data_IF_972855188679
#
_entry.id   IF_972855188679
#
_cell.length_a   1.000
_cell.length_b   1.000
_cell.length_c   1.000
_cell.angle_alpha   90.00
_cell.angle_beta   90.00
_cell.angle_gamma   90.00
#
_symmetry.space_group_name_H-M   'P 1'
#
loop_
_entity.id
_entity.type
_entity.pdbx_description
1 polymer ?
#
# COMPACT_ATOMS: atom_id res chain seq x y z
N UNK A 1 54.06 57.89 -9.47
CA UNK A 1 53.92 56.60 -9.60
C UNK A 1 52.66 56.24 -8.60
N UNK A 2 51.42 56.15 -8.70
CA UNK A 2 50.33 55.60 -8.00
C UNK A 2 50.26 53.85 -8.08
N UNK A 3 50.42 53.26 -6.63
CA UNK A 3 50.09 51.64 -6.99
C UNK A 3 48.49 51.36 -6.51
N UNK A 4 48.28 50.85 -7.61
CA UNK A 4 46.44 50.39 -7.58
C UNK A 4 46.44 49.12 -6.85
N UNK A 5 45.61 49.25 -5.23
CA UNK A 5 45.42 47.75 -4.96
C UNK A 5 44.22 46.86 -5.99
N UNK A 6 44.60 45.55 -6.33
CA UNK A 6 43.74 44.87 -6.72
C UNK A 6 42.94 43.97 -5.88
N UNK A 7 41.27 44.36 -6.62
CA UNK A 7 40.61 44.03 -5.57
C UNK A 7 40.56 42.70 -6.25
N UNK A 8 40.46 41.14 -5.35
CA UNK A 8 40.15 39.96 -5.84
C UNK A 8 38.46 39.65 -5.83
N UNK A 9 38.91 39.59 -7.78
CA UNK A 9 37.32 38.76 -8.11
C UNK A 9 36.71 37.48 -7.44
N UNK A 10 35.76 38.16 -6.61
CA UNK A 10 35.02 36.64 -6.51
C UNK A 10 33.82 36.17 -7.11
N UNK A 11 34.15 34.68 -7.39
CA UNK A 11 33.46 33.59 -8.16
C UNK A 11 32.22 33.41 -7.69
N UNK A 12 31.15 33.86 -8.53
CA UNK A 12 30.03 33.23 -7.94
C UNK A 12 29.72 31.74 -7.84
N UNK A 13 29.65 31.26 -6.23
CA UNK A 13 30.09 30.05 -6.52
C UNK A 13 27.94 29.63 -6.92
N UNK A 14 28.15 28.80 -8.12
CA UNK A 14 26.84 28.48 -8.81
C UNK A 14 26.84 27.35 -7.88
N UNK A 15 25.46 27.91 -6.98
CA UNK A 15 24.73 26.52 -5.91
C UNK A 15 23.71 25.73 -7.17
N UNK A 16 23.78 25.36 -7.88
CA UNK A 16 23.49 24.02 -8.47
C UNK A 16 22.15 23.76 -7.34
N UNK A 17 20.77 24.67 -7.37
CA UNK A 17 19.56 24.12 -6.70
C UNK A 17 19.14 22.65 -7.26
N UNK A 18 19.85 21.83 -7.07
CA UNK A 18 18.90 20.37 -7.40
C UNK A 18 17.62 20.63 -6.59
N UNK A 19 16.72 20.24 -7.35
CA UNK A 19 15.07 20.11 -7.03
C UNK A 19 15.56 19.29 -5.80
N UNK A 20 14.89 19.59 -4.55
CA UNK A 20 14.76 18.97 -3.60
C UNK A 20 13.75 17.67 -3.82
N UNK A 21 14.49 16.19 -3.74
CA UNK A 21 13.06 15.19 -3.31
C UNK A 21 12.18 15.71 -2.94
N UNK A 22 11.13 14.84 -3.01
CA UNK A 22 9.47 14.39 -2.49
C UNK A 22 10.09 14.27 -1.06
N UNK A 23 9.43 14.66 -0.13
CA UNK A 23 9.32 14.61 1.37
C UNK A 23 8.79 13.00 1.48
N UNK A 24 9.10 12.00 1.50
CA UNK A 24 8.59 10.95 1.97
C UNK A 24 7.36 10.91 2.98
N UNK A 25 6.17 10.54 2.68
CA UNK A 25 4.96 10.19 4.20
C UNK A 25 5.88 9.05 5.24
N UNK A 26 5.56 8.99 6.52
CA UNK A 26 5.90 7.73 7.42
C UNK A 26 4.40 7.50 7.87
N UNK A 27 3.68 6.37 7.43
CA UNK A 27 2.21 6.00 8.45
C UNK A 27 2.81 5.18 10.05
N UNK A 28 1.73 4.72 10.42
CA UNK A 28 2.05 3.64 11.92
C UNK A 28 2.13 2.65 10.88
N UNK A 29 3.15 1.32 11.63
CA UNK A 29 3.57 0.61 11.34
C UNK A 29 4.90 0.56 9.75
N UNK A 30 5.15 1.90 9.10
CA UNK A 30 5.32 1.37 8.18
C UNK A 30 7.04 1.35 8.99
N UNK A 31 8.16 0.79 8.48
CA UNK A 31 9.51 0.52 8.73
C UNK A 31 10.67 1.49 8.27
N UNK A 32 10.40 2.15 7.11
CA UNK A 32 11.10 2.58 6.36
C UNK A 32 10.50 3.40 5.31
N UNK A 33 11.34 4.73 4.91
CA UNK A 33 10.82 5.57 3.90
C UNK A 33 12.27 6.44 3.64
N UNK A 34 12.65 5.93 2.82
CA UNK A 34 14.02 5.69 1.62
C UNK A 34 13.82 7.34 0.86
N UNK A 35 14.79 8.43 1.35
CA UNK A 35 14.42 9.70 0.45
C UNK A 35 15.29 9.14 -0.80
N UNK A 36 14.38 10.04 -2.56
CA UNK A 36 14.94 9.56 -3.29
C UNK A 36 13.82 10.66 -4.29
N UNK A 37 14.65 10.29 -5.50
CA UNK A 37 13.17 11.13 -6.63
C UNK A 37 12.04 11.01 -7.03
N UNK A 38 11.88 9.35 -6.20
CA UNK A 38 10.09 9.13 -6.71
C UNK A 38 9.48 9.11 -5.38
N UNK A 39 7.93 9.40 -5.70
CA UNK A 39 7.04 9.94 -4.88
C UNK A 39 6.56 8.90 -4.43
N UNK A 40 6.77 7.87 -3.22
CA UNK A 40 6.32 6.64 -2.83
C UNK A 40 5.01 6.75 -2.35
N UNK A 41 4.56 7.79 -1.76
CA UNK A 41 3.48 8.20 -1.14
C UNK A 41 2.29 7.22 -0.99
N UNK A 42 1.63 6.86 -2.50
CA UNK A 42 0.38 6.12 -2.51
C UNK A 42 1.03 4.33 -2.10
N UNK A 43 2.76 4.10 -2.35
CA UNK A 43 2.95 2.31 -1.56
C UNK A 43 2.59 2.68 -0.38
N UNK A 44 3.03 3.37 0.12
CA UNK A 44 2.68 3.59 2.02
C UNK A 44 1.39 3.62 2.59
N UNK A 45 0.46 3.98 1.46
CA UNK A 45 -0.83 4.24 1.82
C UNK A 45 -1.39 3.09 1.78
N UNK A 46 -1.00 2.19 0.35
CA UNK A 46 -1.35 0.58 0.34
C UNK A 46 -0.82 -0.28 1.54
N UNK A 47 0.33 0.10 1.98
CA UNK A 47 0.86 -0.43 3.02
C UNK A 47 0.63 -0.75 4.08
N UNK A 48 -0.04 0.87 4.28
CA UNK A 48 -0.87 1.24 5.69
C UNK A 48 -2.34 0.13 5.85
N UNK A 49 -3.22 0.64 4.96
CA UNK A 49 -4.03 -0.19 4.53
C UNK A 49 -4.08 -1.53 4.58
N UNK A 50 -3.34 -2.61 4.35
CA UNK A 50 -3.22 -3.73 4.29
C UNK A 50 -2.90 -4.66 5.61
N UNK A 51 -1.70 -3.34 6.38
CA UNK A 51 -1.85 -3.50 7.79
C UNK A 51 -2.98 -3.54 8.99
N UNK A 52 -3.26 -2.20 8.61
CA UNK A 52 -4.73 -1.71 9.21
C UNK A 52 -5.93 -3.03 9.13
N UNK A 53 -6.24 -3.32 8.13
CA UNK A 53 -7.20 -4.22 7.73
C UNK A 53 -6.98 -5.89 8.29
N UNK A 54 -5.71 -6.09 8.11
CA UNK A 54 -5.19 -7.82 8.50
C UNK A 54 -5.20 -7.60 10.25
N UNK A 55 -5.40 -6.53 11.09
CA UNK A 55 -5.67 -6.11 12.12
C UNK A 55 -6.71 -6.35 12.64
N UNK A 56 -7.65 -5.82 11.84
CA UNK A 56 -9.02 -5.60 11.77
C UNK A 56 -9.44 -6.67 11.66
N UNK A 57 -9.26 -7.58 10.36
CA UNK A 57 -9.71 -9.14 10.27
C UNK A 57 -9.63 -9.97 11.47
N UNK A 58 -8.52 -9.89 12.11
CA UNK A 58 -7.64 -11.19 13.31
C UNK A 58 -8.46 -10.49 14.23
N UNK A 59 -8.61 -9.37 14.52
CA UNK A 59 -9.39 -9.02 15.88
C UNK A 59 -11.46 -9.58 15.57
N UNK A 60 -11.76 -9.05 14.59
CA UNK A 60 -12.74 -9.79 14.20
C UNK A 60 -13.54 -11.23 14.17
N UNK A 61 -12.70 -11.78 13.88
CA UNK A 61 -12.55 -13.26 13.72
C UNK A 61 -12.37 -13.98 15.37
N UNK A 62 -11.81 -13.14 16.18
CA UNK A 62 -11.97 -13.56 17.26
C UNK A 62 -13.17 -13.11 17.87
N UNK A 63 -13.68 -11.95 18.01
CA UNK A 63 -15.14 -11.13 18.58
C UNK A 63 -16.39 -11.48 17.80
N UNK A 64 -16.41 -12.27 16.50
CA UNK A 64 -17.72 -11.85 16.00
C UNK A 64 -18.29 -13.56 16.26
N UNK A 65 -19.35 -13.35 17.32
CA UNK A 65 -20.50 -14.44 16.84
C UNK A 65 -20.21 -15.20 15.82
N UNK A 66 -19.97 -16.99 15.90
CA UNK A 66 -20.46 -17.45 14.58
C UNK A 66 -22.20 -17.34 14.43
N UNK A 67 -23.19 -17.09 14.88
CA UNK A 67 -24.85 -16.90 14.84
C UNK A 67 -24.82 -15.41 13.38
N UNK A 68 -24.00 -14.27 14.00
CA UNK A 68 -23.66 -13.14 13.34
C UNK A 68 -23.54 -12.81 12.05
N UNK A 69 -24.65 -13.89 11.12
CA UNK A 69 -24.51 -14.28 9.80
C UNK A 69 -24.21 -12.64 8.53
N UNK A 70 -24.98 -11.38 9.54
CA UNK A 70 -25.16 -9.91 8.70
C UNK A 70 -23.12 -9.58 8.99
N UNK A 71 -23.04 -9.59 9.72
CA UNK A 71 -21.66 -9.46 10.32
C UNK A 71 -20.36 -9.91 9.51
N UNK A 72 -20.67 -11.40 9.23
CA UNK A 72 -19.79 -12.02 8.66
C UNK A 72 -19.97 -12.30 7.21
N UNK A 73 -20.82 -11.50 6.32
CA UNK A 73 -21.27 -11.20 5.34
C UNK A 73 -20.27 -10.57 4.77
N UNK A 74 -20.84 -9.50 5.35
CA UNK A 74 -20.03 -7.88 5.40
C UNK A 74 -18.49 -7.72 5.66
N UNK A 75 -18.08 -9.21 6.81
CA UNK A 75 -16.62 -9.88 6.30
C UNK A 75 -15.99 -9.83 5.30
N UNK A 76 -16.74 -10.66 4.71
CA UNK A 76 -17.02 -11.50 3.38
C UNK A 76 -16.15 -10.51 2.07
N UNK A 77 -17.36 -9.90 2.06
CA UNK A 77 -17.44 -8.56 0.75
C UNK A 77 -15.98 -7.35 1.07
N UNK A 78 -16.32 -7.28 2.75
CA UNK A 78 -14.76 -6.49 2.78
C UNK A 78 -13.57 -7.50 2.65
N UNK A 79 -13.29 -8.45 2.70
CA UNK A 79 -12.07 -9.58 2.73
C UNK A 79 -11.82 -9.51 0.91
N UNK A 80 -13.01 -9.68 0.20
CA UNK A 80 -12.94 -9.93 -1.18
C UNK A 80 -12.22 -8.28 -1.62
N UNK A 81 -12.23 -6.95 -0.79
CA UNK A 81 -11.86 -5.53 -1.36
C UNK A 81 -10.47 -5.44 -1.06
N UNK A 82 -10.26 -6.36 0.08
CA UNK A 82 -8.87 -5.97 0.61
C UNK A 82 -7.93 -7.12 -0.27
N UNK A 83 -8.44 -8.18 -0.61
CA UNK A 83 -7.43 -9.76 -1.41
C UNK A 83 -7.28 -9.28 -2.57
N UNK A 84 -8.45 -8.62 -3.56
CA UNK A 84 -8.40 -7.71 -4.93
C UNK A 84 -7.65 -6.88 -5.07
N UNK A 85 -7.25 -6.18 -3.87
CA UNK A 85 -6.27 -5.08 -4.04
C UNK A 85 -4.63 -5.54 -3.46
N UNK A 86 -4.75 -6.04 -2.64
CA UNK A 86 -3.36 -7.00 -2.84
C UNK A 86 -2.99 -7.60 -3.97
N UNK A 87 -3.67 -8.54 -4.35
CA UNK A 87 -3.27 -9.46 -5.71
C UNK A 87 -3.06 -8.26 -6.67
N UNK A 88 -4.09 -7.06 -7.01
CA UNK A 88 -3.48 -5.88 -7.91
C UNK A 88 -2.28 -5.67 -7.87
N UNK A 89 -1.69 -5.05 -6.67
CA UNK A 89 -0.83 -4.68 -6.02
C UNK A 89 0.69 -5.38 -6.60
N UNK A 90 0.25 -6.32 -5.71
CA UNK A 90 1.58 -7.85 -6.11
C UNK A 90 1.72 -8.08 -7.76
N UNK A 91 0.31 -7.97 -8.15
CA UNK A 91 0.58 -8.34 -9.74
C UNK A 91 1.06 -7.16 -10.83
N UNK A 92 1.10 -5.69 -10.10
CA UNK A 92 1.67 -4.71 -10.70
C UNK A 92 3.27 -4.77 -10.57
N UNK A 93 3.65 -4.74 -9.18
CA UNK A 93 5.44 -5.37 -8.98
C UNK A 93 5.99 -6.56 -9.53
N UNK A 94 5.08 -7.95 -9.67
CA UNK A 94 5.44 -8.93 -10.60
C UNK A 94 5.73 -8.94 -11.79
N UNK A 95 4.57 -8.20 -12.32
CA UNK A 95 4.92 -7.99 -14.06
C UNK A 95 5.69 -6.45 -14.65
N UNK A 96 5.75 -5.77 -13.68
CA UNK A 96 6.15 -4.29 -14.21
C UNK A 96 7.23 -3.83 -13.07
N UNK A 97 7.17 -4.09 -11.92
CA UNK A 97 8.18 -3.26 -11.32
C UNK A 97 9.57 -4.05 -11.07
N UNK A 98 9.41 -5.36 -10.58
CA UNK A 98 10.51 -6.28 -10.09
C UNK A 98 11.54 -6.67 -12.05
N UNK A 99 10.65 -6.90 -12.54
CA UNK A 99 11.75 -6.88 -13.91
C UNK A 99 12.26 -5.67 -14.56
N UNK A 100 11.72 -4.55 -14.47
CA UNK A 100 12.79 -3.15 -14.80
C UNK A 100 14.12 -3.10 -13.63
N UNK A 101 13.35 -3.43 -12.52
CA UNK A 101 14.49 -3.19 -11.59
C UNK A 101 15.75 -4.38 -11.64
N UNK A 102 15.26 -5.56 -11.83
CA UNK A 102 15.96 -6.71 -12.16
C UNK A 102 17.29 -6.36 -13.19
N UNK A 103 16.88 -5.40 -14.45
CA UNK A 103 17.68 -5.12 -15.71
C UNK A 103 18.84 -4.46 -15.22
N UNK A 104 18.78 -3.88 -14.18
CA UNK A 104 19.26 -2.20 -13.26
C UNK A 104 20.28 -2.43 -12.43
N UNK A 105 19.54 -3.31 -11.44
CA UNK A 105 20.37 -3.48 -10.15
C UNK A 105 21.72 -4.26 -10.72
N UNK A 106 22.37 -4.62 -9.36
CA UNK A 106 23.97 -5.74 -9.04
C UNK A 106 23.15 -6.93 -8.62
N UNK A 107 23.94 -7.98 -8.12
CA UNK A 107 23.35 -9.30 -7.93
C UNK A 107 22.83 -9.38 -6.28
N UNK A 108 23.16 -8.44 -5.67
CA UNK A 108 22.29 -8.17 -4.04
C UNK A 108 21.06 -7.83 -4.51
N UNK A 109 20.85 -6.59 -5.60
CA UNK A 109 19.58 -6.52 -5.59
C UNK A 109 18.57 -7.26 -6.32
N UNK A 110 19.39 -8.02 -7.22
CA UNK A 110 18.53 -9.26 -8.15
C UNK A 110 18.19 -10.44 -7.16
N UNK A 111 18.98 -10.65 -5.95
CA UNK A 111 18.56 -11.47 -5.03
C UNK A 111 17.30 -10.88 -4.06
N UNK A 112 17.40 -9.67 -4.09
CA UNK A 112 16.14 -8.88 -3.14
C UNK A 112 14.80 -9.22 -4.21
N UNK A 113 14.92 -8.69 -5.27
CA UNK A 113 13.84 -9.13 -6.30
C UNK A 113 13.41 -10.38 -6.12
N UNK A 114 13.88 -11.42 -6.23
CA UNK A 114 13.55 -12.82 -6.49
C UNK A 114 12.85 -13.32 -5.08
N UNK A 115 13.67 -12.52 -4.07
CA UNK A 115 12.95 -13.04 -2.59
C UNK A 115 11.42 -12.37 -2.52
N UNK A 116 11.16 -10.87 -3.15
CA UNK A 116 9.95 -10.90 -3.50
C UNK A 116 8.99 -11.24 -3.96
N UNK A 117 9.72 -11.82 -5.04
CA UNK A 117 8.72 -12.83 -6.25
C UNK A 117 8.02 -14.40 -5.04
N UNK A 118 9.05 -15.12 -4.16
CA UNK A 118 9.08 -16.07 -3.49
C UNK A 118 7.61 -15.76 -2.99
N UNK A 119 7.67 -14.47 -1.59
CA UNK A 119 7.15 -14.02 -0.98
C UNK A 119 5.65 -13.77 -1.40
N UNK A 120 5.36 -13.39 -2.63
CA UNK A 120 4.26 -13.01 -2.97
C UNK A 120 3.50 -14.57 -3.29
N UNK A 121 4.27 -15.42 -3.65
CA UNK A 121 3.54 -16.72 -3.90
C UNK A 121 3.43 -17.86 -2.80
N UNK A 122 3.97 -17.24 -1.63
CA UNK A 122 3.46 -17.97 -0.75
C UNK A 122 2.27 -16.73 0.56
N UNK A 123 2.56 -15.74 0.17
CA UNK A 123 1.02 -15.44 0.73
C UNK A 123 -0.44 -15.03 0.05
N UNK A 124 -0.22 -15.60 -1.29
CA UNK A 124 -1.29 -15.64 -2.11
C UNK A 124 -2.08 -16.87 -1.64
N UNK A 125 -1.85 -18.48 -1.10
CA UNK A 125 -2.40 -19.46 -0.84
C UNK A 125 -2.93 -18.77 0.52
N UNK A 126 -2.54 -18.23 1.72
CA UNK A 126 -2.98 -18.10 2.60
C UNK A 126 -4.01 -17.37 2.64
N UNK A 127 -4.07 -15.87 1.70
CA UNK A 127 -5.03 -15.44 1.38
C UNK A 127 -6.32 -15.92 0.78
N UNK A 128 -6.20 -16.82 0.18
CA UNK A 128 -7.00 -17.66 -0.68
C UNK A 128 -7.99 -18.28 0.57
N UNK A 129 -7.18 -19.16 1.51
CA UNK A 129 -7.75 -20.20 2.61
C UNK A 129 -8.17 -19.03 3.47
N UNK A 130 -8.07 -17.66 3.98
CA UNK A 130 -8.67 -16.67 4.42
C UNK A 130 -10.24 -16.76 3.74
N UNK A 131 -10.49 -16.04 2.53
CA UNK A 131 -11.34 -15.94 2.08
C UNK A 131 -12.55 -17.05 2.10
N UNK A 132 -12.01 -18.46 1.80
CA UNK A 132 -12.83 -20.10 1.60
C UNK A 132 -13.56 -19.96 3.66
N UNK A 133 -12.51 -19.42 4.75
CA UNK A 133 -13.12 -19.11 5.29
C UNK A 133 -14.26 -18.35 5.55
N UNK A 134 -13.75 -16.97 5.51
CA UNK A 134 -15.01 -15.94 5.39
C UNK A 134 -16.50 -16.40 4.75
N UNK A 135 -16.12 -17.05 3.81
CA UNK A 135 -17.81 -17.34 2.99
C UNK A 135 -18.20 -18.48 3.63
N UNK A 136 -17.09 -19.44 4.31
CA UNK A 136 -18.14 -20.33 4.86
C UNK A 136 -18.66 -20.19 6.25
N UNK A 137 -18.36 -18.76 6.91
CA UNK A 137 -18.85 -17.88 8.17
C UNK A 137 -19.88 -17.42 8.04
N UNK A 138 -19.74 -16.90 6.42
CA UNK A 138 -21.16 -15.94 6.08
C UNK A 138 -22.34 -16.47 4.87
N UNK A 139 -21.96 -18.40 5.37
CA UNK A 139 -23.18 -19.22 5.11
C UNK A 139 -23.75 -19.38 6.41
N UNK A 140 -23.34 -19.96 7.11
CA UNK A 140 -24.00 -20.67 7.95
C UNK A 140 -22.50 -20.33 9.76
N UNK A 141 -23.26 -20.16 10.67
CA UNK A 141 -22.80 -20.67 12.09
C UNK A 141 -21.68 -22.10 11.96
N UNK A 142 -20.52 -21.57 12.45
CA UNK A 142 -19.39 -23.11 12.37
C UNK A 142 -18.36 -22.64 13.26
N UNK A 143 -17.78 -23.16 14.59
CA UNK A 143 -16.82 -22.98 15.37
C UNK A 143 -15.58 -23.24 14.71
N UNK A 144 -15.63 -24.37 14.64
CA UNK A 144 -14.59 -24.70 14.13
C UNK A 144 -13.79 -23.88 12.76
N UNK A 145 -14.45 -23.60 12.24
CA UNK A 145 -13.79 -22.88 10.95
C UNK A 145 -14.03 -21.32 11.55
N UNK A 146 -14.16 -20.43 12.72
CA UNK A 146 -14.34 -19.36 13.22
C UNK A 146 -12.64 -19.74 13.54
N UNK A 147 -12.78 -21.04 14.32
CA UNK A 147 -11.31 -20.93 14.93
C UNK A 147 -9.93 -20.83 13.97
N UNK A 148 -10.44 -21.60 12.67
CA UNK A 148 -9.15 -21.79 11.40
C UNK A 148 -9.27 -20.82 10.94
N UNK A 149 -10.03 -20.04 10.57
CA UNK A 149 -9.64 -18.36 10.46
C UNK A 149 -9.24 -17.64 11.12
N UNK A 150 -9.49 -17.51 12.32
CA UNK A 150 -8.39 -17.09 13.28
C UNK A 150 -6.81 -17.37 13.41
N UNK A 151 -6.52 -18.30 13.14
CA UNK A 151 -5.11 -19.11 12.58
C UNK A 151 -4.61 -18.37 11.60
N UNK A 152 -5.37 -18.35 10.45
CA UNK A 152 -5.16 -17.79 9.26
C UNK A 152 -4.54 -16.65 8.78
N UNK A 153 -5.51 -15.76 9.74
CA UNK A 153 -5.59 -14.66 9.86
C UNK A 153 -4.22 -13.81 10.46
N UNK A 154 -4.11 -15.28 11.48
CA UNK A 154 -2.37 -14.48 11.98
C UNK A 154 -1.89 -14.40 11.13
N UNK A 155 -1.86 -15.87 10.25
CA UNK A 155 -0.46 -16.29 9.54
C UNK A 155 -0.50 -15.07 8.44
N UNK A 156 -1.41 -14.77 7.71
CA UNK A 156 -1.70 -13.60 6.72
C UNK A 156 -0.72 -12.63 6.99
N UNK A 157 -1.14 -11.82 8.92
CA UNK A 157 -0.23 -10.70 9.22
C UNK A 157 1.03 -11.08 9.54
N UNK A 158 1.38 -11.72 9.64
CA UNK A 158 2.89 -12.35 10.03
C UNK A 158 3.49 -12.31 8.99
N UNK A 159 3.28 -12.83 7.90
CA UNK A 159 3.75 -13.20 6.03
C UNK A 159 3.36 -11.90 5.34
N UNK A 160 2.46 -11.62 5.35
CA UNK A 160 2.41 -9.80 5.02
C UNK A 160 3.29 -8.90 5.45
N UNK A 161 3.14 -8.76 6.63
CA UNK A 161 4.44 -8.04 7.61
C UNK A 161 5.91 -7.85 7.41
N UNK A 162 6.03 -9.34 7.26
CA UNK A 162 7.41 -9.57 6.72
C UNK A 162 7.94 -8.84 5.18
N UNK A 163 6.81 -9.17 4.45
CA UNK A 163 7.09 -8.72 3.66
C UNK A 163 6.90 -7.57 3.05
N UNK A 164 6.02 -6.40 3.73
CA UNK A 164 5.84 -5.11 3.33
C UNK A 164 7.31 -4.48 4.19
N UNK A 165 7.96 -5.55 5.02
CA UNK A 165 8.91 -4.89 5.85
C UNK A 165 10.70 -5.01 4.98
N UNK A 166 10.05 -6.24 4.55
CA UNK A 166 11.64 -6.38 3.45
C UNK A 166 11.55 -5.18 2.44
N UNK A 167 10.45 -5.57 1.38
CA UNK A 167 10.50 -4.58 0.60
C UNK A 167 10.00 -2.75 0.79
N UNK A 168 9.84 -2.49 2.13
CA UNK A 168 10.34 -0.67 2.06
C UNK A 168 11.88 -0.61 2.68
N UNK A 169 12.56 -1.60 3.29
CA UNK A 169 13.92 -1.99 3.65
C UNK A 169 14.82 -1.66 2.59
N UNK A 170 14.28 -2.27 1.20
CA UNK A 170 15.24 -2.68 0.55
C UNK A 170 14.59 -2.84 -0.85
N UNK A 171 13.48 -3.44 -0.99
CA UNK A 171 12.90 -3.37 -2.47
C UNK A 171 12.71 -1.79 -3.23
N UNK A 172 12.11 -0.79 -1.82
CA UNK A 172 12.73 0.26 -2.14
C UNK A 172 13.31 1.47 -2.02
N UNK A 173 14.23 1.19 -1.43
CA UNK A 173 15.48 1.34 -1.85
C UNK A 173 15.98 1.49 -3.18
N UNK A 174 16.35 0.41 -4.04
CA UNK A 174 16.52 0.30 -4.99
C UNK A 174 15.43 0.91 -6.25
N UNK A 175 13.85 1.30 -5.66
CA UNK A 175 13.18 1.78 -6.81
C UNK A 175 13.70 3.31 -6.69
N UNK A 176 14.58 4.16 -5.02
CA UNK A 176 14.71 4.79 -5.42
C UNK A 176 16.22 5.26 -5.77
N UNK A 177 17.11 4.38 -5.57
CA UNK A 177 18.23 4.58 -6.63
C UNK A 177 18.50 4.42 -7.92
N UNK A 178 17.05 3.55 -8.66
CA UNK A 178 17.22 3.35 -9.87
C UNK A 178 16.59 3.87 -10.67
N UNK A 179 15.35 4.62 -10.38
CA UNK A 179 14.11 4.99 -10.73
C UNK A 179 13.92 6.69 -11.10
N UNK A 180 13.92 7.08 -12.30
CA UNK A 180 13.26 8.93 -11.98
C UNK A 180 11.38 8.59 -11.62
N UNK A 181 11.26 9.90 -11.19
CA UNK A 181 9.38 10.00 -11.02
C UNK A 181 9.09 10.26 -12.06
N UNK A 182 9.56 10.00 -13.19
CA UNK A 182 8.92 10.14 -14.33
C UNK A 182 8.54 8.82 -15.04
N UNK A 183 9.86 7.82 -14.38
CA UNK A 183 9.60 6.85 -15.23
C UNK A 183 8.84 5.88 -13.98
N UNK A 184 8.59 6.11 -12.78
CA UNK A 184 8.12 5.58 -11.61
C UNK A 184 6.25 5.87 -12.08
N UNK A 185 5.80 7.23 -12.72
CA UNK A 185 4.56 7.60 -13.42
C UNK A 185 4.37 6.70 -14.68
N UNK A 186 5.23 6.43 -15.55
CA UNK A 186 4.89 5.55 -16.95
C UNK A 186 4.43 4.01 -15.99
N UNK A 187 5.27 3.66 -15.27
CA UNK A 187 4.86 1.92 -14.57
C UNK A 187 3.68 2.31 -14.01
N UNK A 188 3.20 3.38 -13.13
CA UNK A 188 1.85 3.20 -12.22
C UNK A 188 0.89 2.97 -13.42
N UNK A 189 1.01 4.00 -14.55
CA UNK A 189 -0.15 4.04 -15.48
C UNK A 189 0.14 2.98 -16.41
N UNK A 190 1.03 2.01 -16.36
CA UNK A 190 0.59 0.70 -17.23
C UNK A 190 0.58 -0.10 -16.68
N UNK A 191 1.23 -0.42 -15.38
CA UNK A 191 1.12 -1.67 -14.39
C UNK A 191 -0.01 -1.77 -13.50
N UNK A 192 -0.06 -0.35 -12.78
CA UNK A 192 -0.99 -0.13 -11.48
C UNK A 192 -1.93 0.25 -11.39
N UNK A 193 -2.11 1.15 -12.51
CA UNK A 193 -3.84 2.10 -12.97
C UNK A 193 -4.49 1.28 -14.32
N UNK A 194 -3.57 0.35 -15.10
CA UNK A 194 -4.24 0.03 -16.41
C UNK A 194 -5.58 -1.00 -15.89
N UNK A 195 -6.66 -1.03 -16.40
CA UNK A 195 -7.38 -2.15 -16.32
C UNK A 195 -8.27 -2.00 -15.06
N UNK A 196 -8.18 -0.79 -14.33
CA UNK A 196 -8.83 -0.35 -13.17
C UNK A 196 -10.28 0.60 -13.37
N UNK A 197 -11.19 -0.11 -13.47
CA UNK A 197 -12.47 0.05 -13.35
C UNK A 197 -13.16 1.09 -12.61
N UNK A 198 -13.64 2.39 -12.83
CA UNK A 198 -14.49 3.60 -12.32
C UNK A 198 -15.02 2.92 -10.80
N UNK A 199 -15.96 1.55 -11.27
CA UNK A 199 -16.23 1.12 -9.87
C UNK A 199 -14.89 0.69 -8.93
N UNK A 200 -14.28 0.18 -9.74
CA UNK A 200 -12.80 -0.46 -8.10
C UNK A 200 -12.51 0.85 -7.94
N UNK A 201 -12.88 1.76 -8.52
CA UNK A 201 -11.63 3.39 -7.77
C UNK A 201 -12.80 3.64 -7.07
N UNK A 202 -14.04 3.69 -6.83
CA UNK A 202 -14.91 4.15 -6.38
C UNK A 202 -15.12 3.57 -4.93
N UNK A 203 -14.55 2.04 -5.14
CA UNK A 203 -14.98 1.03 -3.74
C UNK A 203 -12.97 1.41 -2.92
N UNK A 204 -12.32 1.29 -3.96
CA UNK A 204 -10.40 1.70 -3.48
C UNK A 204 -10.02 2.88 -2.72
N UNK A 205 -10.47 4.11 -3.33
CA UNK A 205 -10.37 5.56 -2.73
C UNK A 205 -10.56 5.42 -1.60
N UNK A 206 -12.11 5.21 -1.07
CA UNK A 206 -11.98 5.45 0.59
C UNK A 206 -11.92 4.53 1.31
N UNK A 207 -11.14 3.00 0.83
CA UNK A 207 -10.83 2.40 1.50
C UNK A 207 -8.77 2.37 2.00
N UNK A 208 -8.54 2.99 0.88
CA UNK A 208 -7.34 3.36 1.19
C UNK A 208 -7.11 4.64 1.80
N UNK A 209 -7.77 5.33 1.74
CA UNK A 209 -7.70 6.87 2.51
C UNK A 209 -8.71 6.18 4.02
N UNK A 210 -8.84 5.25 4.42
CA UNK A 210 -9.47 5.33 5.81
C UNK A 210 -7.90 5.24 6.29
N UNK A 211 -8.48 5.88 7.75
CA UNK A 211 -7.64 6.42 8.87
C UNK A 211 -5.90 6.83 8.42
N UNK A 212 -5.71 6.85 7.50
CA UNK A 212 -4.70 7.93 6.67
C UNK A 212 -5.02 9.74 7.41
N UNK A 213 -3.93 10.16 7.79
CA UNK A 213 -3.46 11.08 8.62
C UNK A 213 -4.14 12.27 7.40
N UNK A 214 -5.06 13.47 8.38
CA UNK A 214 -5.55 14.45 7.22
C UNK A 214 -4.50 15.34 6.44
N UNK A 215 -3.39 15.83 6.93
CA UNK A 215 -2.41 16.63 6.36
C UNK A 215 -1.97 15.55 4.86
N UNK A 216 -1.75 14.47 5.15
CA UNK A 216 -1.47 13.08 4.52
C UNK A 216 -2.53 13.57 3.33
N UNK A 217 -3.54 12.82 3.58
CA UNK A 217 -4.95 13.19 2.63
C UNK A 217 -4.78 14.72 1.68
N UNK A 218 -4.46 15.40 2.41
CA UNK A 218 -5.12 16.46 1.81
C UNK A 218 -3.96 17.08 0.94
N UNK A 219 -2.24 16.70 1.26
CA UNK A 219 -1.66 16.50 0.38
C UNK A 219 -1.81 15.56 -1.24
N UNK A 220 -2.43 14.23 -0.95
CA UNK A 220 -2.63 13.49 -2.23
C UNK A 220 -3.76 13.97 -3.22
N UNK A 221 -4.55 15.03 -2.31
CA UNK A 221 -6.04 15.76 -3.25
C UNK A 221 -4.97 17.37 -3.91
N UNK A 222 -3.84 17.51 -3.19
CA UNK A 222 -3.67 18.36 -4.13
C UNK A 222 -2.43 18.16 -5.34
N UNK A 223 -2.41 16.60 -5.56
CA UNK A 223 -1.14 16.29 -6.63
C UNK A 223 -2.22 16.23 -7.50
N UNK A 224 -1.54 16.43 -9.07
CA UNK A 224 -2.47 16.16 -10.59
C UNK A 224 -3.16 15.04 -10.58
N UNK A 225 -4.61 15.15 -10.87
CA UNK A 225 -5.61 14.29 -10.93
C UNK A 225 -6.39 14.19 -9.32
N UNK A 226 -5.84 14.63 -8.03
CA UNK A 226 -5.88 14.49 -7.02
C UNK A 226 -7.34 15.23 -6.68
N UNK A 227 -8.04 16.12 -7.33
CA UNK A 227 -9.67 16.88 -6.98
C UNK A 227 -10.35 15.54 -7.26
N UNK A 228 -10.30 14.59 -8.74
CA UNK A 228 -11.20 13.66 -9.06
C UNK A 228 -11.21 12.56 -8.07
N UNK A 229 -9.94 11.80 -7.08
CA UNK A 229 -10.27 11.38 -6.22
C UNK A 229 -10.56 11.99 -5.06
N UNK A 230 -10.63 13.22 -4.51
CA UNK A 230 -11.62 14.03 -3.59
C UNK A 230 -12.56 13.57 -3.65
N UNK A 231 -13.50 14.20 -5.04
CA UNK A 231 -14.45 14.18 -5.52
C UNK A 231 -15.06 12.72 -5.21
N UNK A 232 -14.51 11.77 -5.38
CA UNK A 232 -14.88 10.46 -5.32
C UNK A 232 -14.42 10.15 -3.70
N UNK A 233 -13.91 10.52 -2.74
CA UNK A 233 -13.84 10.38 -1.52
C UNK A 233 -15.03 10.67 -0.72
N UNK A 234 -15.17 11.77 -1.30
CA UNK A 234 -16.39 12.93 -0.40
C UNK A 234 -17.66 12.01 -0.77
N UNK A 235 -17.83 11.81 -1.92
CA UNK A 235 -19.15 10.88 -1.94
C UNK A 235 -19.08 9.63 -1.61
N UNK A 236 -17.99 8.73 -1.32
CA UNK A 236 -17.80 7.31 -0.90
C UNK A 236 -17.63 6.98 0.59
N UNK A 237 -17.11 7.98 0.89
CA UNK A 237 -16.63 7.81 2.27
C UNK A 237 -17.47 7.41 3.32
N UNK A 238 -18.83 7.94 2.88
CA UNK A 238 -19.98 7.90 4.23
C UNK A 238 -20.68 6.53 3.86
N UNK A 239 -21.04 6.24 2.88
CA UNK A 239 -21.16 4.68 2.71
C UNK A 239 -20.41 3.71 2.99
N UNK A 240 -19.53 3.93 2.39
CA UNK A 240 -17.83 2.95 3.08
C UNK A 240 -17.82 2.73 4.63
N UNK A 241 -17.78 3.74 5.62
CA UNK A 241 -17.48 3.85 6.89
C UNK A 241 -18.91 3.52 7.64
N UNK A 242 -20.10 3.15 6.58
CA UNK A 242 -21.27 2.82 7.34
C UNK A 242 -20.97 1.30 6.92
N UNK A 243 -20.28 0.98 5.92
CA UNK A 243 -20.02 -0.84 5.81
C UNK A 243 -18.69 -1.16 6.84
N UNK A 244 -17.92 -0.83 6.87
CA UNK A 244 -16.74 -0.98 7.99
C UNK A 244 -17.37 -0.97 9.21
N UNK A 245 -18.44 -0.67 9.36
CA UNK A 245 -18.76 -0.48 11.15
C UNK A 245 -19.74 -1.37 11.22
N UNK A 246 -20.48 -2.31 9.81
CA UNK A 246 -21.41 -3.04 9.97
C UNK A 246 -19.99 -4.42 9.69
N UNK A 247 -19.05 -4.53 9.02
CA UNK A 247 -17.92 -5.43 9.11
C UNK A 247 -17.55 -5.82 10.18
N UNK A 248 -16.93 -4.78 10.94
CA UNK A 248 -16.15 -4.54 12.40
C UNK A 248 -16.76 -4.11 13.67
N UNK A 249 -18.25 -4.42 13.43
CA UNK A 249 -19.33 -4.46 14.68
C UNK A 249 -18.79 -4.88 16.28
N UNK A 250 -17.86 -6.15 16.08
CA UNK A 250 -17.70 -6.86 17.01
C UNK A 250 -16.30 -6.03 17.27
N UNK A 251 -15.32 -5.07 16.89
CA UNK A 251 -14.26 -4.89 17.14
C UNK A 251 -14.25 -3.76 18.20
N UNK A 252 -14.00 -3.83 19.21
CA UNK A 252 -14.12 -2.68 19.85
C UNK A 252 -13.24 -1.15 19.89
#
# INVERSE_FOLDING_TARGET
>A
MTAHPTTPTTNPTTTTSYAAWPTQVRLPGQTAAHEGPVDMTMMYVMHHAFRRDLAAFAAAAAATPVEARSTWRALAERWETFAHALHHHHTGEDTGLWPLLEERTDDAGRETLAAMEVEHGEIDPILTACAAGFERLASHADEDARAALAVRLVAARESLGRHLRHEECDAIALIQELLTNEEWHALDEEHFKKGLSIQRLLTQVPWALHEVPAPIRRDLFAQPGGRAHHAMWLATRRPFERRERLAFRYVG
#
